data_IF_439739937098
#
_entry.id   IF_439739937098
#
_cell.length_a   1.000
_cell.length_b   1.000
_cell.length_c   1.000
_cell.angle_alpha   90.00
_cell.angle_beta   90.00
_cell.angle_gamma   90.00
#
_symmetry.space_group_name_H-M   'P 1'
#
loop_
_entity.id
_entity.type
_entity.pdbx_description
1 polymer ?
#
# COMPACT_ATOMS: atom_id res chain seq x y z
N UNK A 1 13.15 -11.06 35.09
CA UNK A 1 13.73 -10.95 33.34
C UNK A 1 13.23 -9.63 33.28
N UNK A 2 13.91 -8.86 32.60
CA UNK A 2 13.94 -7.43 32.90
C UNK A 2 12.82 -6.79 31.16
N UNK A 3 13.57 -7.64 29.78
CA UNK A 3 12.91 -8.20 28.89
C UNK A 3 11.69 -8.48 28.37
N UNK A 4 10.37 -8.41 29.24
CA UNK A 4 9.05 -9.18 29.48
C UNK A 4 8.24 -8.59 28.77
N UNK A 5 8.40 -7.54 28.43
CA UNK A 5 7.42 -6.52 27.70
C UNK A 5 7.53 -7.30 25.46
N UNK A 6 6.26 -6.98 25.40
CA UNK A 6 5.80 -7.83 23.90
C UNK A 6 6.29 -6.22 23.03
N UNK A 7 7.18 -6.58 21.60
CA UNK A 7 7.56 -4.97 21.36
C UNK A 7 7.25 -5.78 19.35
N UNK A 8 6.96 -4.33 18.90
CA UNK A 8 6.88 -4.46 17.66
C UNK A 8 7.73 -3.86 16.99
N UNK A 9 8.46 -4.90 15.95
CA UNK A 9 9.70 -4.16 15.27
C UNK A 9 9.25 -3.54 14.46
N UNK A 10 9.99 -2.19 14.35
CA UNK A 10 9.64 -1.35 13.03
C UNK A 10 11.16 -1.47 12.10
N UNK A 11 10.67 -1.43 10.58
CA UNK A 11 11.48 -1.72 9.53
C UNK A 11 11.64 -0.48 8.97
N UNK A 12 13.39 0.11 8.82
CA UNK A 12 13.38 1.18 8.26
C UNK A 12 13.94 0.67 6.66
N UNK A 13 12.96 1.36 6.02
CA UNK A 13 13.52 1.50 4.44
C UNK A 13 13.17 1.23 3.57
N UNK A 14 13.07 0.62 2.10
CA UNK A 14 12.24 0.09 1.54
C UNK A 14 11.11 -0.28 1.66
N UNK A 15 9.89 -1.23 1.39
CA UNK A 15 8.90 -2.16 2.12
C UNK A 15 9.14 -3.47 1.42
N UNK A 16 9.53 -4.00 2.77
CA UNK A 16 9.59 -5.93 2.11
C UNK A 16 8.79 -6.28 1.42
N UNK A 17 9.27 -6.65 -0.63
CA UNK A 17 8.56 -7.47 -1.18
C UNK A 17 7.17 -8.57 -1.01
N UNK A 18 6.03 -8.57 -1.40
CA UNK A 18 5.59 -9.77 -0.98
C UNK A 18 5.69 -10.84 -1.29
N UNK A 19 5.25 -12.22 -0.98
CA UNK A 19 5.74 -13.41 -1.41
C UNK A 19 4.93 -13.77 -2.44
N UNK A 20 3.76 -13.57 -2.42
CA UNK A 20 2.97 -14.12 -2.96
C UNK A 20 2.59 -13.94 -4.36
N UNK A 21 4.00 -12.85 -5.24
CA UNK A 21 3.83 -12.91 -6.48
C UNK A 21 5.29 -13.34 -6.87
N UNK A 22 5.15 -14.21 -8.14
CA UNK A 22 6.05 -14.88 -8.56
C UNK A 22 7.59 -13.56 -9.00
N UNK A 23 7.63 -12.43 -9.77
CA UNK A 23 8.19 -11.51 -9.88
C UNK A 23 8.60 -10.47 -8.89
N UNK A 24 8.00 -11.09 -7.34
CA UNK A 24 8.86 -10.26 -6.38
C UNK A 24 9.68 -11.34 -5.24
N UNK A 25 9.54 -12.98 -5.69
CA UNK A 25 10.23 -13.83 -4.99
C UNK A 25 11.19 -13.76 -5.02
N UNK A 26 12.16 -13.29 -5.72
CA UNK A 26 13.54 -13.07 -5.72
C UNK A 26 13.90 -11.99 -4.95
N UNK A 27 13.34 -11.09 -4.69
CA UNK A 27 13.60 -9.76 -3.95
C UNK A 27 13.17 -10.12 -2.31
N UNK A 28 12.10 -11.04 -2.13
CA UNK A 28 11.49 -11.29 -1.09
C UNK A 28 13.00 -11.88 -0.24
N UNK A 29 12.81 -12.96 -0.56
CA UNK A 29 13.66 -14.05 -0.24
C UNK A 29 15.19 -13.39 0.21
N UNK A 30 15.56 -12.62 -1.14
CA UNK A 30 16.68 -11.40 -0.85
C UNK A 30 16.82 -10.56 0.73
N UNK A 31 15.66 -10.11 0.92
CA UNK A 31 15.04 -9.35 1.63
C UNK A 31 15.11 -9.60 3.28
N UNK A 32 14.75 -10.96 3.15
CA UNK A 32 14.23 -11.57 4.60
C UNK A 32 15.54 -12.58 5.41
N UNK A 33 16.40 -12.56 3.78
CA UNK A 33 17.72 -13.77 4.28
C UNK A 33 18.66 -12.29 4.68
N UNK A 34 18.95 -11.13 3.94
CA UNK A 34 19.38 -9.93 4.76
C UNK A 34 19.27 -9.70 6.36
N UNK A 35 17.99 -9.53 6.69
CA UNK A 35 17.34 -9.47 7.75
C UNK A 35 17.44 -10.45 8.80
N UNK A 36 17.44 -11.21 8.49
CA UNK A 36 16.83 -12.50 9.86
C UNK A 36 17.58 -13.55 9.55
N UNK A 37 18.84 -13.43 9.09
CA UNK A 37 20.02 -14.44 8.86
C UNK A 37 21.15 -13.81 9.48
N UNK A 38 21.86 -14.22 10.07
CA UNK A 38 23.28 -13.77 10.86
C UNK A 38 24.32 -14.06 9.48
N UNK A 39 24.72 -13.21 8.99
CA UNK A 39 26.17 -12.76 7.73
C UNK A 39 27.08 -12.05 8.09
N UNK A 40 28.12 -12.45 7.62
CA UNK A 40 29.34 -11.51 7.55
C UNK A 40 29.50 -10.70 5.69
N UNK A 41 29.71 -11.82 5.04
CA UNK A 41 29.76 -11.49 3.61
C UNK A 41 27.96 -12.08 2.76
N UNK A 42 28.16 -11.66 1.26
CA UNK A 42 26.72 -12.10 1.02
C UNK A 42 26.70 -13.64 0.64
N UNK A 43 28.10 -13.90 0.36
CA UNK A 43 28.21 -15.62 -0.09
C UNK A 43 27.66 -16.50 1.17
N UNK A 44 27.73 -15.99 2.51
CA UNK A 44 26.98 -16.39 3.45
C UNK A 44 25.27 -17.01 3.81
N UNK A 45 24.95 -15.93 2.73
CA UNK A 45 23.13 -15.70 2.55
C UNK A 45 23.05 -16.74 1.14
N UNK A 46 23.59 -16.64 0.18
CA UNK A 46 23.29 -16.38 -1.38
C UNK A 46 25.02 -16.48 -1.69
N UNK A 47 24.96 -18.77 -2.87
CA UNK A 47 25.89 -18.82 -3.03
C UNK A 47 25.91 -18.02 -4.55
N UNK A 48 26.49 -18.18 -5.50
CA UNK A 48 26.65 -17.63 -7.13
C UNK A 48 26.13 -18.57 -7.88
N UNK A 49 25.72 -19.53 -7.50
CA UNK A 49 25.17 -20.47 -8.60
C UNK A 49 23.67 -20.87 -7.78
N UNK A 50 22.95 -20.66 -7.00
CA UNK A 50 21.99 -20.47 -6.46
C UNK A 50 21.15 -19.47 -6.84
N UNK A 51 20.13 -19.45 -6.79
CA UNK A 51 18.57 -18.15 -6.79
C UNK A 51 18.41 -17.88 -5.17
N UNK A 52 17.93 -16.56 -4.95
CA UNK A 52 17.84 -15.89 -3.97
C UNK A 52 16.88 -17.18 -3.50
N UNK A 53 15.48 -17.18 -3.93
CA UNK A 53 14.79 -18.45 -3.15
C UNK A 53 15.29 -19.50 -2.57
N UNK A 54 16.12 -20.33 -3.99
CA UNK A 54 16.46 -21.88 -3.25
C UNK A 54 17.54 -21.44 -2.00
N UNK A 55 18.09 -20.58 -1.87
CA UNK A 55 18.76 -20.06 -0.50
C UNK A 55 18.28 -20.05 0.74
N UNK A 56 16.96 -19.46 0.21
CA UNK A 56 15.82 -18.80 1.70
C UNK A 56 15.02 -19.99 1.67
N UNK A 57 14.75 -20.88 0.99
CA UNK A 57 14.58 -22.47 1.48
C UNK A 57 15.38 -23.31 2.10
N UNK A 58 16.90 -23.50 1.42
CA UNK A 58 17.61 -24.00 2.51
C UNK A 58 18.18 -23.57 3.85
N UNK A 59 17.92 -22.24 3.91
CA UNK A 59 18.70 -21.10 4.96
C UNK A 59 17.24 -20.98 5.93
N UNK A 60 15.61 -21.44 5.83
CA UNK A 60 14.94 -21.66 6.86
C UNK A 60 15.44 -22.14 8.23
N UNK A 61 16.05 -22.77 8.16
CA UNK A 61 16.39 -23.26 9.65
C UNK A 61 17.64 -22.70 10.22
N UNK A 62 18.22 -21.52 10.08
CA UNK A 62 18.95 -20.30 10.88
C UNK A 62 18.00 -19.30 11.21
N UNK A 63 16.52 -18.65 10.80
CA UNK A 63 15.86 -18.26 11.37
C UNK A 63 15.19 -18.55 12.71
N UNK A 64 15.26 -17.41 13.32
CA UNK A 64 14.61 -17.75 14.89
C UNK A 64 13.07 -17.25 14.43
N UNK A 65 12.42 -18.41 15.55
CA UNK A 65 11.17 -18.97 15.83
C UNK A 65 10.50 -17.29 15.76
N UNK A 66 10.78 -16.46 16.61
CA UNK A 66 10.28 -14.95 16.58
C UNK A 66 10.76 -14.61 15.31
N UNK A 67 11.61 -14.24 14.72
CA UNK A 67 11.89 -13.64 13.50
C UNK A 67 11.10 -14.56 12.91
N UNK A 68 10.62 -15.54 12.56
CA UNK A 68 9.61 -16.21 11.64
C UNK A 68 7.75 -15.75 12.06
N UNK A 69 8.07 -15.36 12.77
CA UNK A 69 6.11 -14.65 13.33
C UNK A 69 6.24 -13.07 12.51
N UNK A 70 7.72 -12.23 13.28
CA UNK A 70 8.02 -11.02 12.29
C UNK A 70 7.80 -11.28 10.48
N UNK A 71 8.40 -12.55 10.14
CA UNK A 71 7.55 -12.34 8.35
C UNK A 71 6.98 -12.83 8.18
N UNK A 72 5.85 -14.03 9.02
CA UNK A 72 4.61 -13.87 8.95
C UNK A 72 3.94 -12.53 8.69
N UNK A 73 4.01 -11.81 9.81
CA UNK A 73 3.04 -10.20 10.08
C UNK A 73 3.52 -9.91 8.91
N UNK A 74 5.02 -9.57 7.90
CA UNK A 74 5.24 -9.02 6.83
C UNK A 74 4.19 -9.23 5.54
N UNK A 75 4.15 -10.34 5.74
CA UNK A 75 3.08 -10.66 4.84
C UNK A 75 1.49 -10.69 5.14
N UNK A 76 1.11 -10.59 6.34
CA UNK A 76 -0.25 -10.17 6.88
C UNK A 76 -0.50 -8.92 6.39
N UNK A 77 0.69 -8.02 6.90
CA UNK A 77 0.36 -6.48 6.11
C UNK A 77 0.31 -6.38 4.93
N UNK A 78 0.58 -6.97 3.98
CA UNK A 78 0.49 -7.25 2.95
C UNK A 78 -0.63 -7.09 2.50
N UNK A 79 -1.79 -8.74 2.89
CA UNK A 79 -3.15 -8.71 2.50
C UNK A 79 -4.09 -8.15 3.50
N UNK A 80 -3.77 -7.27 4.44
CA UNK A 80 -4.36 -6.04 5.06
C UNK A 80 -4.45 -5.11 4.46
N UNK A 81 -3.55 -4.58 3.91
CA UNK A 81 -3.42 -3.33 2.89
C UNK A 81 -4.27 -3.83 1.75
N UNK A 82 -3.97 -4.84 1.19
CA UNK A 82 -4.93 -5.12 -0.04
C UNK A 82 -6.38 -5.07 0.04
N UNK A 83 -6.85 -6.03 1.23
CA UNK A 83 -8.46 -5.99 1.27
C UNK A 83 -8.96 -4.61 1.33
N UNK A 84 -8.16 -3.93 2.21
CA UNK A 84 -8.73 -2.33 2.68
C UNK A 84 -8.56 -1.21 1.35
N UNK A 85 -7.47 -1.84 0.72
CA UNK A 85 -7.92 -0.50 -0.61
C UNK A 85 -8.58 -1.25 -1.68
N UNK A 86 -8.63 -2.61 -1.81
CA UNK A 86 -9.70 -3.05 -2.51
C UNK A 86 -11.93 -3.11 -2.05
N UNK A 87 -11.41 -2.82 -0.39
CA UNK A 87 -12.73 -2.70 -0.12
C UNK A 87 -12.89 -0.82 -0.03
N UNK A 88 -12.13 0.11 -0.16
CA UNK A 88 -11.93 1.13 -0.48
C UNK A 88 -12.60 2.11 -2.01
N UNK A 89 -11.46 1.01 -3.12
CA UNK A 89 -12.27 1.18 -4.64
C UNK A 89 -13.42 0.60 -4.45
N UNK A 90 -14.24 -0.44 -3.78
CA UNK A 90 -15.40 -0.37 -3.92
C UNK A 90 -16.48 0.42 -3.37
N UNK A 91 -16.22 1.29 -2.33
CA UNK A 91 -17.24 2.27 -1.74
C UNK A 91 -17.04 3.18 -2.90
N UNK A 92 -15.51 3.40 -3.21
CA UNK A 92 -15.80 4.84 -4.49
C UNK A 92 -16.54 4.47 -5.85
N UNK A 93 -17.11 3.63 -6.33
CA UNK A 93 -17.23 2.77 -7.30
C UNK A 93 -18.68 2.95 -6.86
N UNK A 94 -19.30 2.51 -6.01
CA UNK A 94 -20.88 2.75 -5.67
C UNK A 94 -21.18 3.93 -5.22
N UNK A 95 -20.24 4.90 -4.82
CA UNK A 95 -20.78 6.52 -4.85
C UNK A 95 -21.01 7.11 -6.00
N UNK A 96 -19.79 6.49 -7.07
CA UNK A 96 -19.89 7.23 -8.69
C UNK A 96 -21.68 7.15 -8.88
N UNK A 97 -21.91 5.25 -8.86
CA UNK A 97 -22.78 5.09 -9.38
C UNK A 97 -24.48 5.64 -9.27
N UNK A 98 -24.28 5.79 -7.01
CA UNK A 98 -25.50 6.89 -7.11
C UNK A 98 -25.55 8.25 -7.53
N UNK A 99 -24.28 9.04 -7.64
CA UNK A 99 -23.93 9.94 -8.32
C UNK A 99 -25.02 10.07 -9.76
N UNK A 100 -24.35 9.48 -10.85
CA UNK A 100 -25.01 8.93 -11.82
C UNK A 100 -26.45 8.53 -11.43
N UNK A 101 -27.03 8.29 -10.50
CA UNK A 101 -28.59 8.21 -10.79
C UNK A 101 -29.67 9.36 -10.17
N UNK A 102 -28.76 10.08 -9.61
CA UNK A 102 -29.54 11.85 -9.17
C UNK A 102 -30.27 12.35 -10.09
N UNK A 103 -31.67 12.39 -9.93
CA UNK A 103 -33.01 13.42 -10.95
C UNK A 103 -32.25 14.60 -11.15
N UNK A 104 -32.16 15.20 -12.61
CA UNK A 104 -32.01 16.10 -12.80
C UNK A 104 -32.62 17.63 -12.38
N UNK A 105 -33.44 17.67 -11.61
CA UNK A 105 -34.55 18.37 -10.71
C UNK A 105 -33.76 19.29 -9.62
N UNK A 106 -32.38 19.56 -9.48
CA UNK A 106 -31.84 19.64 -8.16
C UNK A 106 -30.52 20.95 -9.15
N UNK A 107 -31.17 21.67 -9.80
CA UNK A 107 -30.49 22.93 -10.75
C UNK A 107 -30.97 24.15 -8.70
N UNK A 108 -30.02 24.39 -8.84
CA UNK A 108 -29.87 25.76 -7.94
C UNK A 108 -30.64 26.78 -8.38
N UNK A 109 -31.89 26.81 -7.33
CA UNK A 109 -33.30 27.60 -7.65
C UNK A 109 -32.67 29.25 -7.53
N UNK A 110 -31.35 29.58 -7.95
CA UNK A 110 -30.83 31.02 -7.28
C UNK A 110 -30.29 31.24 -9.11
N UNK A 111 -31.18 30.99 -10.25
CA UNK A 111 -31.08 31.48 -11.40
C UNK A 111 -32.24 32.31 -11.81
N UNK A 112 -31.93 33.32 -11.00
CA UNK A 112 -33.31 34.77 -11.87
C UNK A 112 -33.30 35.15 -13.32
N UNK A 113 -34.17 34.48 -13.87
CA UNK A 113 -33.88 34.76 -15.34
C UNK A 113 -34.28 35.53 -15.76
N UNK A 114 -34.88 36.53 -14.66
CA UNK A 114 -35.51 38.17 -14.91
C UNK A 114 -34.96 39.47 -14.54
N UNK A 115 -33.50 39.50 -14.44
CA UNK A 115 -33.06 40.81 -14.46
C UNK A 115 -32.77 41.33 -15.87
N UNK A 116 -33.79 42.16 -16.60
CA UNK A 116 -33.45 43.10 -17.86
C UNK A 116 -31.68 43.75 -17.49
N UNK A 117 -30.87 43.57 -18.19
CA UNK A 117 -29.87 44.21 -18.08
C UNK A 117 -30.16 45.54 -19.60
N UNK A 118 -30.94 46.29 -18.80
CA UNK A 118 -31.27 47.86 -20.16
C UNK A 118 -29.72 48.08 -20.41
N UNK A 119 -29.40 47.55 -21.40
CA UNK A 119 -28.74 48.27 -22.11
C UNK A 119 -28.66 49.45 -22.68
N UNK A 120 -28.50 50.61 -21.93
CA UNK A 120 -28.69 52.12 -22.28
C UNK A 120 -27.91 52.64 -21.33
N UNK A 121 -26.78 52.79 -20.68
CA UNK A 121 -26.08 53.51 -19.60
C UNK A 121 -24.58 53.79 -20.22
N UNK A 122 -24.38 53.69 -21.57
CA UNK A 122 -22.59 53.92 -22.27
C UNK A 122 -22.66 55.51 -23.09
N UNK A 123 -22.90 56.41 -21.82
CA UNK A 123 -22.37 57.55 -21.67
C UNK A 123 -22.72 58.54 -21.08
N UNK A 124 -21.28 58.38 -19.49
CA UNK A 124 -21.00 59.30 -18.73
C UNK A 124 -20.18 58.48 -17.96
N UNK A 125 -18.57 58.39 -17.86
CA UNK A 125 -17.51 59.82 -18.37
C UNK A 125 -16.59 59.77 -18.48
N UNK A 126 -15.54 60.54 -19.26
CA UNK A 126 -14.44 61.18 -19.52
C UNK A 126 -13.95 61.20 -17.85
#
# INVERSE_FOLDING_TARGET
MKYSQPHVPILYGPQIPRRDREDTRERYSRALLTLFVPWRTVADLCDMNQTWEDAFKSGQHLISVHSRMVIENIQLLHECKKDRDDHLLQVIAEAQTENDTIDPIILPVNQDVHGEYDADDTDDLL
#
